data_IF_963134070767
#
_entry.id   IF_963134070767
#
_cell.length_a   1.000
_cell.length_b   1.000
_cell.length_c   1.000
_cell.angle_alpha   90.00
_cell.angle_beta   90.00
_cell.angle_gamma   90.00
#
_symmetry.space_group_name_H-M   'P 1'
#
loop_
_entity.id
_entity.type
_entity.pdbx_description
1 polymer ?
#
# COMPACT_ATOMS: atom_id res chain seq x y z
N UNK A 1 10.52 -3.06 -3.43
CA UNK A 1 10.57 -2.91 -2.20
C UNK A 1 12.17 -2.20 -1.54
N UNK A 2 12.68 -3.45 -1.87
CA UNK A 2 14.46 -3.11 -1.68
C UNK A 2 14.61 -1.26 -1.86
N UNK A 3 14.36 -0.88 -3.07
CA UNK A 3 14.63 0.27 -3.43
C UNK A 3 14.16 1.24 -2.47
N UNK A 4 12.90 1.48 -2.27
CA UNK A 4 12.13 2.00 -1.37
C UNK A 4 12.88 2.74 0.17
N UNK A 5 13.18 1.28 0.39
CA UNK A 5 13.70 0.96 1.69
C UNK A 5 15.61 1.41 1.70
N UNK A 6 15.81 1.58 0.25
CA UNK A 6 17.06 2.41 0.39
C UNK A 6 17.22 3.87 -0.44
N UNK A 7 15.78 4.29 -0.04
CA UNK A 7 15.60 5.67 -0.20
C UNK A 7 15.74 6.12 -1.30
N UNK A 8 16.05 5.35 -2.56
CA UNK A 8 15.89 5.58 -4.11
C UNK A 8 14.69 5.55 -5.24
N UNK A 9 13.36 5.59 -4.18
CA UNK A 9 12.18 5.01 -4.46
C UNK A 9 11.47 6.37 -4.98
N UNK A 10 10.62 6.03 -4.59
CA UNK A 10 9.66 7.19 -4.59
C UNK A 10 9.99 8.42 -3.83
N UNK A 11 9.31 10.11 -3.97
CA UNK A 11 10.24 11.25 -3.22
C UNK A 11 9.47 11.00 -1.92
N UNK A 12 8.16 10.57 -2.04
CA UNK A 12 7.66 10.13 -0.53
C UNK A 12 8.31 8.94 1.05
N UNK A 13 9.06 8.47 -0.19
CA UNK A 13 10.07 7.53 0.64
C UNK A 13 10.95 7.56 0.89
N UNK A 14 12.20 8.47 0.67
CA UNK A 14 13.29 9.43 0.42
C UNK A 14 14.12 9.15 2.08
N UNK A 15 12.87 9.91 2.84
CA UNK A 15 13.72 10.36 3.87
C UNK A 15 13.36 9.39 4.85
N UNK A 16 14.85 9.65 5.87
CA UNK A 16 15.24 8.39 6.64
C UNK A 16 14.18 7.82 7.59
N UNK A 17 13.01 8.44 8.12
CA UNK A 17 12.60 8.46 9.36
C UNK A 17 11.17 7.72 8.87
N UNK A 18 11.15 7.54 7.14
CA UNK A 18 10.02 7.35 6.58
C UNK A 18 10.40 6.06 5.99
N UNK A 19 11.56 5.27 7.01
CA UNK A 19 11.96 3.99 6.44
C UNK A 19 12.38 3.24 7.66
N UNK A 20 12.06 2.03 8.03
CA UNK A 20 11.64 1.09 6.75
C UNK A 20 10.14 0.85 6.16
N UNK A 21 9.60 0.55 4.75
CA UNK A 21 8.31 0.47 4.70
C UNK A 21 8.31 -1.26 4.26
N UNK A 22 6.81 -1.77 4.60
CA UNK A 22 6.94 -2.78 4.16
C UNK A 22 5.83 -2.93 3.27
N UNK A 23 5.65 -3.89 2.48
CA UNK A 23 4.10 -4.12 1.36
C UNK A 23 3.18 -4.78 2.17
N UNK A 24 2.17 -4.75 2.39
CA UNK A 24 1.25 -5.36 2.80
C UNK A 24 -0.02 -6.07 2.18
N UNK A 25 0.20 -5.89 0.75
CA UNK A 25 -0.85 -5.62 -0.46
C UNK A 25 -0.63 -5.27 -1.27
N UNK A 26 -0.57 -6.35 -2.79
CA UNK A 26 -0.81 -5.68 -3.75
C UNK A 26 -1.63 -6.89 -4.62
N UNK A 27 -2.05 -6.19 -5.90
CA UNK A 27 -3.46 -6.87 -6.50
C UNK A 27 -2.77 -6.57 -8.06
N UNK A 28 -3.08 -7.80 -8.64
CA UNK A 28 -3.20 -7.84 -10.42
C UNK A 28 -3.77 -8.22 -10.49
N UNK A 29 -4.41 -6.87 -11.96
CA UNK A 29 -4.84 -7.22 -12.98
C UNK A 29 -4.56 -7.17 -14.42
N UNK A 30 -5.39 -7.60 -15.08
CA UNK A 30 -5.14 -7.84 -17.03
C UNK A 30 -4.76 -6.59 -17.24
N UNK A 31 -5.64 -5.65 -17.22
CA UNK A 31 -5.97 -4.45 -17.73
C UNK A 31 -5.28 -2.93 -17.17
N UNK A 32 -4.85 -2.49 -17.95
CA UNK A 32 -4.36 -1.21 -16.92
C UNK A 32 -5.38 0.11 -16.66
N UNK A 33 -6.27 -0.21 -17.35
CA UNK A 33 -7.49 0.67 -16.92
C UNK A 33 -7.99 -0.27 -15.72
N UNK A 34 -8.21 -0.85 -15.98
CA UNK A 34 -9.07 -1.73 -14.30
C UNK A 34 -7.86 -1.54 -13.36
N UNK A 35 -6.84 -1.56 -13.13
CA UNK A 35 -5.53 -1.42 -12.18
C UNK A 35 -6.04 -0.01 -12.21
N UNK A 36 -5.93 1.19 -13.24
CA UNK A 36 -6.33 2.47 -12.57
C UNK A 36 -7.11 3.19 -12.00
N UNK A 37 -8.35 2.55 -11.99
CA UNK A 37 -9.16 2.66 -11.61
C UNK A 37 -10.06 1.86 -10.37
N UNK A 38 -9.31 0.76 -9.75
CA UNK A 38 -9.00 0.48 -8.46
C UNK A 38 -8.27 1.15 -7.74
N UNK A 39 -6.81 1.75 -8.37
CA UNK A 39 -5.91 2.45 -7.41
C UNK A 39 -6.69 4.19 -7.00
N UNK A 40 -7.41 4.20 -8.05
CA UNK A 40 -8.06 5.50 -7.81
C UNK A 40 -9.73 5.11 -6.85
N UNK A 41 -10.03 4.38 -6.56
CA UNK A 41 -11.30 4.18 -5.77
C UNK A 41 -10.41 4.07 -4.64
N UNK A 42 -9.20 3.29 -4.16
CA UNK A 42 -8.47 2.85 -3.44
C UNK A 42 -8.48 4.21 -2.40
N UNK A 43 -7.10 5.24 -3.48
CA UNK A 43 -6.74 6.43 -3.15
C UNK A 43 -7.55 7.17 -2.44
N UNK A 44 -8.89 7.37 -2.81
CA UNK A 44 -9.97 8.51 -2.44
C UNK A 44 -10.58 7.70 -0.89
N UNK A 45 -10.58 6.80 -0.98
CA UNK A 45 -10.73 5.94 0.16
C UNK A 45 -10.43 6.53 1.77
N UNK A 46 -11.48 6.72 2.97
CA UNK A 46 -11.04 7.11 4.27
C UNK A 46 -10.17 6.02 4.30
N UNK A 47 -9.53 6.25 6.13
CA UNK A 47 -8.27 5.28 6.47
C UNK A 47 -9.34 4.26 6.82
N UNK A 48 -10.76 4.22 7.23
CA UNK A 48 -11.17 3.20 8.31
C UNK A 48 -11.33 2.23 6.79
N UNK A 49 -11.83 2.86 5.73
CA UNK A 49 -12.43 1.85 4.31
C UNK A 49 -11.16 1.27 4.13
N UNK A 50 -10.24 1.61 4.16
CA UNK A 50 -8.63 1.11 3.79
C UNK A 50 -8.58 0.11 4.47
N UNK A 51 -8.69 -0.05 6.20
CA UNK A 51 -8.34 -0.84 6.64
C UNK A 51 -9.53 -2.05 6.29
N UNK A 52 -10.38 -1.78 6.44
CA UNK A 52 -11.97 -2.82 6.35
C UNK A 52 -10.88 -4.03 4.72
N UNK A 53 -11.48 -3.19 3.72
CA UNK A 53 -10.34 -3.39 2.68
C UNK A 53 -9.41 -4.59 2.49
N UNK A 54 -8.72 -4.26 3.41
CA UNK A 54 -7.48 -4.72 3.93
C UNK A 54 -8.00 -6.31 4.60
N UNK A 55 -8.66 -6.19 5.26
CA UNK A 55 -9.08 -7.23 6.43
C UNK A 55 -9.73 -8.20 5.52
N UNK A 56 -10.64 -7.63 4.46
CA UNK A 56 -11.29 -8.77 3.72
C UNK A 56 -10.89 -9.27 2.67
N UNK A 57 -9.59 -8.95 2.34
CA UNK A 57 -8.25 -9.43 1.38
C UNK A 57 -7.38 -10.78 2.00
N UNK A 58 -7.55 -10.97 3.44
CA UNK A 58 -7.50 -11.74 4.52
C UNK A 58 -5.84 -10.65 5.13
N UNK A 59 -5.85 -9.81 5.40
CA UNK A 59 -4.66 -9.00 6.04
C UNK A 59 -4.73 -8.63 7.31
N UNK A 60 -4.28 -8.90 8.12
CA UNK A 60 -4.54 -8.70 9.70
C UNK A 60 -3.89 -7.46 10.49
N UNK A 61 -3.93 -6.43 9.73
CA UNK A 61 -3.23 -5.03 10.40
C UNK A 61 -3.03 -5.07 11.79
N UNK A 62 -4.34 -5.92 12.70
CA UNK A 62 -3.85 -5.54 14.36
C UNK A 62 -2.07 -6.52 14.35
N UNK A 63 -2.22 -7.51 13.64
CA UNK A 63 -0.78 -8.29 13.90
C UNK A 63 0.37 -7.35 13.70
N UNK A 64 0.23 -6.22 12.87
CA UNK A 64 1.06 -5.86 12.49
C UNK A 64 2.29 -4.50 13.07
N UNK A 65 1.07 -4.31 14.06
CA UNK A 65 1.44 -3.30 15.36
C UNK A 65 2.33 -4.33 16.17
N UNK A 66 3.47 -4.44 16.15
CA UNK A 66 4.41 -4.68 17.47
C UNK A 66 5.21 -3.51 17.92
#
# INVERSE_FOLDING_TARGET
MAVHNAGKGAKYTRLKSRRPVKLLYYETFDNKSDALKAEYAFKHQLRAQKLKYLEEHGINIKKLKK
#
